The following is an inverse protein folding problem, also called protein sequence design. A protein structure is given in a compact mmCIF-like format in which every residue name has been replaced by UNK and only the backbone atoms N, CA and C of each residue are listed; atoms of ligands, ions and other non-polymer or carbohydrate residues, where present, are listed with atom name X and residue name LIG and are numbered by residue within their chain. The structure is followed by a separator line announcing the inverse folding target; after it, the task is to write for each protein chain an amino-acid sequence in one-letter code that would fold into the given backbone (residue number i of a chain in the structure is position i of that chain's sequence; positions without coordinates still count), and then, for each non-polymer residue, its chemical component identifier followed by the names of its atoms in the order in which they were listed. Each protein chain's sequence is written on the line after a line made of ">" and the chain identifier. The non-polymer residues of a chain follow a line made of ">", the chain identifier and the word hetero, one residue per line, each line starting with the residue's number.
data_IF_084813556081
#
_entry.id   IF_084813556081
#
_cell.length_a   1.000
_cell.length_b   1.000
_cell.length_c   1.000
_cell.angle_alpha   90.00
_cell.angle_beta   90.00
_cell.angle_gamma   90.00
#
_symmetry.space_group_name_H-M   'P 1'
#
loop_
_entity.id
_entity.type
_entity.pdbx_description
1 polymer ?
#
# COMPACT_ATOMS: atom_id res chain seq x y z
N UNK A 1 4.18 3.73 -11.95
CA UNK A 1 4.66 3.00 -11.86
C UNK A 1 3.21 1.90 -12.51
N UNK A 2 3.39 0.43 -13.00
CA UNK A 2 2.56 0.03 -13.84
C UNK A 2 3.37 -1.07 -13.54
N UNK A 3 2.32 -2.44 -13.05
CA UNK A 3 3.10 -3.62 -12.11
C UNK A 3 1.54 -4.43 -11.33
N UNK A 4 1.70 -5.37 -11.15
CA UNK A 4 0.91 -6.11 -10.52
C UNK A 4 0.77 -5.65 -9.15
N UNK A 5 -0.88 -5.53 -8.41
CA UNK A 5 -0.78 -4.73 -6.88
C UNK A 5 -0.40 -5.41 -5.72
N UNK A 6 0.06 -6.68 -5.91
CA UNK A 6 1.33 -6.73 -4.80
C UNK A 6 2.62 -6.39 -5.29
N UNK A 7 3.39 -6.27 -6.13
CA UNK A 7 4.30 -5.35 -6.49
C UNK A 7 4.61 -3.92 -6.24
N UNK A 8 3.56 -3.18 -6.95
CA UNK A 8 3.18 -1.91 -6.14
C UNK A 8 3.04 -1.24 -4.86
N UNK A 9 2.50 -2.60 -3.96
CA UNK A 9 2.30 -2.54 -2.77
C UNK A 9 3.54 -2.31 -1.81
N UNK A 10 4.46 -3.15 -1.78
CA UNK A 10 5.58 -3.89 -1.43
C UNK A 10 6.68 -2.93 -1.75
N UNK A 11 6.93 -3.07 -3.27
CA UNK A 11 8.25 -2.37 -4.11
C UNK A 11 7.94 -0.92 -4.89
N UNK A 12 6.99 -0.23 -4.38
CA UNK A 12 7.16 0.92 -5.33
C UNK A 12 8.40 1.69 -5.49
N UNK A 13 8.36 2.33 -6.84
CA UNK A 13 9.49 2.40 -7.45
C UNK A 13 10.01 4.54 -6.87
N UNK A 14 8.71 4.81 -6.87
CA UNK A 14 8.81 6.20 -6.25
C UNK A 14 8.42 6.27 -4.77
N UNK A 15 8.59 7.53 -4.50
CA UNK A 15 7.29 8.07 -3.25
C UNK A 15 5.65 8.26 -3.47
N UNK A 16 5.82 8.82 -4.60
CA UNK A 16 4.59 9.14 -4.92
C UNK A 16 3.42 8.13 -5.37
N UNK A 17 4.15 6.61 -5.62
CA UNK A 17 3.31 5.48 -6.21
C UNK A 17 2.96 5.15 -4.03
N UNK A 18 4.15 4.87 -3.95
CA UNK A 18 4.36 4.48 -1.87
C UNK A 18 2.90 4.72 -1.33
N UNK A 19 2.94 6.60 -1.19
CA UNK A 19 1.93 7.14 -0.54
C UNK A 19 0.60 7.01 -1.25
N UNK A 20 0.22 7.14 -2.69
CA UNK A 20 -0.68 7.04 -3.40
C UNK A 20 -1.47 5.18 -2.83
N UNK A 21 -0.67 4.18 -2.70
CA UNK A 21 -0.90 2.62 -2.57
C UNK A 21 -1.41 2.43 -1.03
N UNK A 22 -2.33 1.94 -0.57
CA UNK A 22 -2.67 1.64 0.72
C UNK A 22 -3.52 2.80 1.35
N UNK A 23 -3.53 2.14 2.34
CA UNK A 23 -4.42 2.73 3.64
C UNK A 23 -4.30 2.71 5.12
N UNK A 24 -3.63 3.12 6.04
CA UNK A 24 -3.02 4.03 5.95
C UNK A 24 -1.90 4.06 4.64
N UNK A 25 -1.68 5.71 4.88
CA UNK A 25 -0.28 5.58 3.63
C UNK A 25 1.00 4.79 4.40
N UNK A 26 1.66 4.96 3.65
CA UNK A 26 3.19 4.34 4.21
C UNK A 26 3.84 5.84 4.98
N UNK A 27 4.36 5.23 5.61
CA UNK A 27 5.18 5.98 6.70
C UNK A 27 6.16 6.21 6.25
N UNK A 28 6.61 8.03 6.34
CA UNK A 28 8.00 8.66 5.45
C UNK A 28 8.64 9.32 6.92
N UNK A 29 10.05 9.07 6.63
CA UNK A 29 10.49 9.62 7.92
C UNK A 29 12.49 10.16 7.46
N UNK A 30 12.03 11.21 7.48
CA UNK A 30 13.59 11.94 7.08
C UNK A 30 14.61 11.65 7.40
N UNK A 31 16.16 11.45 6.90
CA UNK A 31 17.47 10.49 7.69
C UNK A 31 18.54 11.17 6.75
N UNK A 32 19.82 11.00 7.50
CA UNK A 32 20.79 11.15 6.56
C UNK A 32 21.65 9.82 6.54
N UNK A 33 21.83 8.62 5.65
CA UNK A 33 22.52 7.92 5.89
C UNK A 33 23.86 7.83 6.04
N UNK A 34 25.09 7.27 7.35
CA UNK A 34 25.95 7.58 7.66
C UNK A 34 26.77 6.29 7.04
N UNK A 35 26.23 5.08 5.94
CA UNK A 35 27.32 4.32 5.53
C UNK A 35 27.04 3.01 5.84
N UNK A 36 25.95 2.83 7.35
CA UNK A 36 25.54 1.54 7.79
C UNK A 36 24.12 1.51 8.53
N UNK A 37 23.89 2.53 8.77
CA UNK A 37 22.03 3.27 9.27
C UNK A 37 21.91 4.66 8.98
N UNK A 38 20.45 4.28 8.57
CA UNK A 38 19.90 5.94 8.34
C UNK A 38 19.47 6.86 9.95
N UNK A 39 20.24 7.89 9.63
CA UNK A 39 20.24 8.45 10.93
C UNK A 39 19.35 9.49 10.89
N UNK A 40 18.19 9.46 12.18
CA UNK A 40 17.32 10.30 11.84
C UNK A 40 17.07 11.62 13.00
N UNK A 41 15.94 12.38 13.42
CA UNK A 41 16.14 12.93 14.89
C UNK A 41 15.62 12.27 15.83
N UNK A 42 14.75 11.17 15.46
CA UNK A 42 14.06 10.46 16.53
C UNK A 42 15.12 8.77 16.40
N UNK A 43 16.18 8.63 16.45
CA UNK A 43 17.00 7.48 16.18
C UNK A 43 17.83 6.97 14.79
N UNK A 44 17.95 5.73 14.98
CA UNK A 44 18.96 5.03 14.25
C UNK A 44 18.38 3.51 13.15
N UNK A 45 17.88 3.75 12.08
CA UNK A 45 17.70 2.18 11.57
C UNK A 45 18.82 1.86 10.80
N UNK A 46 19.40 0.70 11.15
CA UNK A 46 20.30 -0.13 10.56
C UNK A 46 19.47 -0.58 9.07
N UNK A 47 20.86 -0.12 7.97
CA UNK A 47 19.82 -0.60 6.43
C UNK A 47 21.44 -0.40 6.17
N UNK A 48 21.74 -1.15 4.76
CA UNK A 48 22.95 -0.88 3.79
C UNK A 48 22.03 -0.87 2.47
N UNK A 49 22.38 0.61 2.32
CA UNK A 49 22.27 1.04 1.18
C UNK A 49 23.45 1.07 -0.28
N UNK A 50 22.92 1.45 -1.64
CA UNK A 50 23.94 1.87 -2.51
C UNK A 50 24.16 3.45 -3.16
N UNK A 51 24.54 4.22 -1.97
CA UNK A 51 24.29 5.55 -2.27
C UNK A 51 25.87 5.86 -0.91
N UNK A 52 26.43 7.01 -1.10
CA UNK A 52 27.21 7.43 0.17
C UNK A 52 26.70 7.86 1.06
N UNK A 53 27.94 7.56 2.25
CA UNK A 53 27.51 8.19 3.26
C UNK A 53 27.45 9.88 3.57
N UNK A 54 26.66 10.64 4.01
CA UNK A 54 26.22 11.86 4.02
C UNK A 54 24.78 12.44 2.96
N UNK A 55 24.40 11.21 2.47
CA UNK A 55 23.18 11.12 1.49
C UNK A 55 21.95 11.22 2.57
N UNK A 56 21.12 12.35 2.52
CA UNK A 56 19.87 12.68 2.50
C UNK A 56 18.89 12.22 1.95
N UNK A 57 17.99 11.39 2.72
CA UNK A 57 16.78 10.11 2.35
C UNK A 57 15.56 10.02 2.82
N UNK A 58 14.31 9.40 2.68
CA UNK A 58 13.53 9.13 3.29
C UNK A 58 13.59 7.45 3.55
N UNK A 59 12.83 7.31 4.62
CA UNK A 59 12.82 6.02 4.86
C UNK A 59 11.04 5.46 5.02
N UNK A 60 10.77 4.58 3.85
CA UNK A 60 9.67 4.69 4.18
C UNK A 60 9.00 2.76 4.49
N UNK A 61 8.13 3.07 5.47
CA UNK A 61 7.67 1.41 6.10
C UNK A 61 6.07 1.46 6.09
N UNK A 62 5.47 0.30 6.08
CA UNK A 62 4.06 0.50 6.01
C UNK A 62 3.69 0.27 7.85
N UNK A 63 2.74 0.67 8.13
CA UNK A 63 1.69 0.98 9.48
C UNK A 63 1.64 -0.34 9.88
N UNK A 64 1.57 -1.96 9.16
CA UNK A 64 1.50 -3.33 9.66
C UNK A 64 2.96 -4.06 9.88
N UNK A 65 3.77 -3.33 8.99
CA UNK A 65 5.13 -3.95 9.48
C UNK A 65 5.58 -2.98 10.73
N UNK A 66 5.30 -2.16 11.21
CA UNK A 66 5.53 -1.79 12.29
C UNK A 66 4.94 -2.40 13.57
N UNK A 67 6.61 -1.95 15.38
CA UNK A 67 5.22 -2.46 15.61
C UNK A 67 5.67 -1.08 17.13
N UNK A 68 5.04 -0.93 18.27
CA UNK A 68 5.60 -0.49 19.35
C UNK A 68 6.23 -1.79 20.36
N UNK A 69 7.23 -0.18 20.83
CA UNK A 69 7.58 -1.08 21.74
C UNK A 69 8.01 -0.49 22.95
N UNK A 70 8.76 -0.71 24.07
CA UNK A 70 9.51 0.31 25.14
C UNK A 70 9.88 1.62 24.46
N UNK A 71 10.47 2.76 25.00
CA UNK A 71 10.93 3.91 24.88
C UNK A 71 12.63 3.05 24.86
N UNK A 72 13.57 3.54 23.62
CA UNK A 72 14.68 3.45 23.67
C UNK A 72 15.41 1.16 22.95
N UNK A 73 14.00 0.67 22.99
CA UNK A 73 13.83 -0.63 22.31
C UNK A 73 13.76 -0.82 21.09
N UNK A 74 13.39 0.45 20.24
CA UNK A 74 12.64 0.43 19.08
C UNK A 74 13.61 1.02 18.17
N UNK A 75 13.59 1.38 16.34
CA UNK A 75 14.57 2.03 16.08
C UNK A 75 14.17 3.37 15.66
N UNK A 76 13.09 3.61 16.23
CA UNK A 76 12.40 4.98 16.27
C UNK A 76 12.33 5.15 17.89
N UNK A 77 11.94 6.82 18.52
CA UNK A 77 11.15 7.04 19.84
C UNK A 77 10.43 7.96 19.44
N UNK A 78 9.62 8.16 19.81
CA UNK A 78 8.25 9.10 20.00
C UNK A 78 7.15 9.05 20.91
N UNK A 79 6.00 9.97 20.93
CA UNK A 79 4.87 10.11 21.67
C UNK A 79 4.33 9.64 20.89
N UNK A 80 2.81 9.04 21.35
CA UNK A 80 1.68 8.93 20.87
C UNK A 80 0.71 10.08 20.95
N UNK A 81 0.73 10.61 19.81
CA UNK A 81 -0.20 11.79 19.54
C UNK A 81 -1.81 11.27 19.49
N UNK A 82 -2.24 10.04 18.92
CA UNK A 82 -3.48 9.67 18.71
C UNK A 82 -3.84 8.12 18.63
N UNK A 83 -4.78 7.37 19.10
CA UNK A 83 -5.16 5.96 18.81
C UNK A 83 -6.40 6.20 18.20
N UNK A 84 -6.68 5.31 16.70
CA UNK A 84 -7.83 5.22 16.51
C UNK A 84 -8.80 3.97 16.49
N UNK A 85 -9.49 3.68 16.95
CA UNK A 85 -10.08 2.36 16.95
C UNK A 85 -10.58 1.93 16.45
N UNK A 86 -10.89 1.13 15.01
CA UNK A 86 -11.74 0.42 14.43
C UNK A 86 -12.27 -0.30 14.19
N UNK A 87 -12.07 -1.56 15.32
CA UNK A 87 -12.80 -2.35 15.89
C UNK A 87 -12.16 -3.24 15.79
N UNK A 88 -11.51 -4.09 14.73
CA UNK A 88 -10.73 -5.24 14.62
C UNK A 88 -9.07 -4.70 14.76
N UNK A 89 -8.64 -3.34 14.63
CA UNK A 89 -7.37 -3.05 14.57
C UNK A 89 -7.60 -1.66 15.36
N UNK A 90 -6.12 -1.27 15.91
CA UNK A 90 -5.87 0.32 16.35
C UNK A 90 -4.93 0.63 15.65
N UNK A 91 -5.15 1.99 15.15
CA UNK A 91 -4.08 2.66 14.62
C UNK A 91 -3.32 3.75 15.39
N UNK A 92 -2.14 3.53 15.59
CA UNK A 92 -1.23 4.50 16.59
C UNK A 92 -0.93 5.51 15.87
N UNK A 93 -0.74 7.03 16.27
CA UNK A 93 -0.61 7.85 15.59
C UNK A 93 0.87 8.52 16.39
N UNK A 94 2.27 7.61 16.05
CA UNK A 94 3.08 8.22 17.39
C UNK A 94 4.35 9.61 16.46
N UNK A 95 4.21 10.67 16.94
CA UNK A 95 4.96 11.67 16.39
C UNK A 95 6.39 11.15 17.31
N UNK A 96 7.10 11.46 16.08
CA UNK A 96 8.60 11.15 16.06
C UNK A 96 9.23 12.64 15.50
N UNK A 97 10.25 12.98 16.48
CA UNK A 97 11.08 14.49 16.06
C UNK A 97 11.62 13.88 14.80
N UNK A 98 11.74 15.34 14.15
CA UNK A 98 12.15 15.33 12.93
C UNK A 98 11.00 14.60 11.48
N UNK A 99 9.81 13.78 11.87
CA UNK A 99 9.21 13.96 11.37
C UNK A 99 8.13 14.82 11.05
N UNK A 100 7.85 14.87 9.77
CA UNK A 100 6.25 16.18 9.42
C UNK A 100 5.11 15.93 10.09
N UNK A 101 4.72 14.29 9.62
CA UNK A 101 3.49 13.78 10.38
C UNK A 101 3.88 12.57 11.13
N UNK A 102 2.48 11.93 11.48
CA UNK A 102 2.76 10.79 12.85
C UNK A 102 3.12 9.16 11.84
N UNK A 103 3.73 8.64 12.72
CA UNK A 103 4.20 7.32 12.09
C UNK A 103 3.22 6.84 12.73
N UNK A 104 2.63 5.96 11.52
CA UNK A 104 1.25 5.41 11.69
C UNK A 104 1.27 3.59 12.15
N UNK A 105 1.04 3.25 13.49
CA UNK A 105 1.47 1.81 13.58
C UNK A 105 0.12 1.08 13.97
N UNK A 106 -0.33 -0.04 13.04
CA UNK A 106 -1.29 -0.68 13.32
C UNK A 106 -1.12 -1.88 14.13
N UNK A 107 -1.90 -1.98 15.08
CA UNK A 107 -1.71 -3.21 16.24
C UNK A 107 -3.62 -3.84 16.14
N UNK A 108 -3.56 -5.23 16.37
CA UNK A 108 -5.01 -5.76 16.65
C UNK A 108 -5.25 -5.25 17.91
N UNK A 109 -6.55 -4.64 18.15
CA UNK A 109 -7.49 -4.66 18.98
C UNK A 109 -7.36 -4.97 20.68
N UNK A 110 -6.87 -6.47 20.26
CA UNK A 110 -6.43 -7.48 21.60
C UNK A 110 -5.13 -6.81 21.96
N UNK A 111 -4.44 -5.88 21.83
CA UNK A 111 -3.20 -5.64 22.40
C UNK A 111 -3.42 -4.54 23.73
N UNK A 112 -2.02 -4.39 24.53
CA UNK A 112 -1.98 -3.74 25.12
C UNK A 112 -2.03 -1.96 24.59
N UNK A 113 -3.62 -1.39 25.18
CA UNK A 113 -3.54 -0.14 24.72
C UNK A 113 -2.76 0.98 24.99
N UNK A 114 -2.55 1.44 23.70
CA UNK A 114 -1.61 2.92 23.56
C UNK A 114 -2.37 4.19 24.34
N UNK A 115 -1.40 4.99 24.94
CA UNK A 115 -2.38 5.89 25.97
C UNK A 115 -1.88 7.33 24.86
N UNK A 116 -2.76 7.88 24.60
CA UNK A 116 -2.24 9.47 23.95
C UNK A 116 -1.04 10.26 25.28
N UNK A 117 -0.16 10.80 24.87
CA UNK A 117 1.06 11.42 25.93
C UNK A 117 2.04 10.04 26.04
N UNK A 118 1.81 8.83 25.85
CA UNK A 118 2.96 7.90 26.09
C UNK A 118 3.83 8.30 25.41
N UNK A 119 5.23 8.32 25.91
CA UNK A 119 6.59 7.71 25.22
C UNK A 119 6.86 6.41 24.88
N UNK A 120 7.09 5.74 23.65
CA UNK A 120 7.04 4.73 22.76
C UNK A 120 8.29 4.25 21.95
N UNK A 121 8.84 3.34 21.72
CA UNK A 121 9.76 3.18 20.94
C UNK A 121 9.04 2.82 19.45
N UNK A 122 8.99 2.62 18.41
CA UNK A 122 9.01 2.14 17.32
C UNK A 122 10.17 1.09 16.12
N UNK A 123 9.30 -0.31 16.62
CA UNK A 123 10.41 -1.24 15.40
C UNK A 123 9.42 -1.07 13.92
N UNK A 124 10.83 -0.66 13.19
CA UNK A 124 9.96 -0.80 11.51
C UNK A 124 9.93 -1.68 11.00
N UNK A 125 9.91 -3.11 11.85
CA UNK A 125 9.86 -4.44 11.58
C UNK A 125 10.97 -4.94 10.26
N UNK A 126 9.99 -5.20 9.40
CA UNK A 126 10.90 -5.31 8.02
C UNK A 126 11.89 -4.59 7.96
N UNK A 127 12.80 -4.31 6.61
CA UNK A 127 13.92 -3.32 6.30
C UNK A 127 13.07 -2.58 5.47
N UNK A 128 13.72 -1.21 5.87
CA UNK A 128 12.41 -0.16 5.02
C UNK A 128 12.56 -0.13 4.07
N UNK A 129 12.15 0.96 2.96
CA UNK A 129 12.53 1.22 1.51
C UNK A 129 13.35 2.67 1.71
N UNK A 130 13.84 2.64 0.93
CA UNK A 130 14.77 4.27 1.09
C UNK A 130 14.68 5.13 -0.07
N UNK A 131 14.11 6.08 -0.24
CA UNK A 131 13.70 7.34 -1.17
C UNK A 131 14.85 8.19 -1.29
N UNK A 132 15.37 8.10 -2.76
CA UNK A 132 16.44 9.44 -2.69
C UNK A 132 15.45 10.90 -2.83
N UNK A 133 16.37 12.03 -2.52
CA UNK A 133 15.47 13.46 -2.61
C UNK A 133 14.64 13.54 -4.12
N UNK A 134 14.90 12.80 -5.12
CA UNK A 134 14.18 12.89 -6.14
C UNK A 134 13.16 12.43 -6.17
N UNK A 135 12.81 11.03 -5.08
CA UNK A 135 11.43 10.67 -4.77
C UNK A 135 11.56 9.17 -5.15
N UNK A 136 12.77 9.08 -5.76
CA UNK A 136 12.69 7.31 -6.47
C UNK A 136 13.67 6.74 -5.29
N UNK A 137 13.48 5.51 -5.74
CA UNK A 137 13.52 4.00 -4.59
C UNK A 137 15.11 3.89 -4.85
N UNK A 138 15.84 4.02 -3.46
CA UNK A 138 17.04 3.71 -3.41
C UNK A 138 17.69 2.06 -3.30
N UNK A 139 18.78 1.60 -4.37
CA UNK A 139 18.57 -0.02 -4.44
C UNK A 139 17.50 -0.28 -5.64
N UNK A 140 17.87 -1.78 -6.35
CA UNK A 140 17.28 -2.35 -7.07
C UNK A 140 15.40 -1.89 -7.19
N UNK A 141 15.30 -1.33 -8.37
CA UNK A 141 13.79 -1.58 -8.68
C UNK A 141 14.27 -3.11 -9.07
N UNK A 142 13.04 -3.55 -9.34
CA UNK A 142 12.44 -4.89 -10.09
C UNK A 142 12.40 -4.75 -11.37
N UNK A 143 12.90 -5.47 -12.36
CA UNK A 143 12.94 -5.75 -13.84
C UNK A 143 11.34 -5.14 -14.05
N UNK A 144 10.94 -4.09 -14.69
CA UNK A 144 9.71 -3.97 -15.11
C UNK A 144 9.66 -5.30 -16.11
N UNK A 145 7.99 -6.00 -16.23
CA UNK A 145 7.67 -6.71 -17.12
C UNK A 145 7.85 -6.06 -18.57
N UNK A 146 8.62 -6.27 -19.44
CA UNK A 146 8.96 -5.73 -20.45
C UNK A 146 7.77 -5.95 -20.83
N UNK A 147 6.57 -5.20 -21.40
CA UNK A 147 5.25 -5.57 -22.33
C UNK A 147 5.78 -5.51 -23.02
N UNK A 148 6.05 -6.67 -23.92
CA UNK A 148 5.50 -7.11 -25.06
C UNK A 148 4.85 -5.96 -26.14
N UNK A 149 5.14 -5.60 -26.67
CA UNK A 149 4.28 -4.38 -27.78
C UNK A 149 3.00 -5.08 -28.15
N UNK A 150 1.70 -4.43 -27.90
CA UNK A 150 0.50 -4.94 -28.16
C UNK A 150 0.60 -5.04 -29.51
N UNK A 151 0.45 -6.21 -30.03
CA UNK A 151 0.30 -6.61 -31.70
C UNK A 151 -0.75 -5.53 -31.95
N UNK A 152 -0.05 -4.66 -33.46
CA UNK A 152 -1.46 -3.90 -33.81
C UNK A 152 -2.76 -5.03 -34.47
N UNK A 153 -4.13 -4.31 -34.34
CA UNK A 153 -5.01 -5.10 -34.88
C UNK A 153 -4.70 -5.33 -36.31
N UNK A 154 -5.18 -6.15 -36.61
CA UNK A 154 -4.87 -7.23 -38.15
C UNK A 154 -6.13 -6.22 -38.79
N UNK A 155 -5.83 -5.92 -39.75
CA UNK A 155 -6.96 -5.31 -40.67
C UNK A 155 -8.21 -6.41 -41.01
N UNK A 156 -9.46 -5.57 -40.72
CA UNK A 156 -10.87 -6.37 -41.06
C UNK A 156 -11.03 -6.83 -42.42
N UNK A 157 -11.15 -8.30 -42.15
CA UNK A 157 -12.01 -8.97 -43.05
C UNK A 157 -13.13 -8.78 -43.65
N UNK A 158 -12.80 -7.74 -45.09
CA UNK A 158 -14.35 -7.49 -45.55
C UNK A 158 -15.10 -8.77 -46.00
N UNK A 159 -16.48 -8.68 -45.49
CA UNK A 159 -17.72 -9.62 -45.38
C UNK A 159 -17.97 -9.32 -46.90
N UNK A 160 -18.17 -9.91 -48.05
CA UNK A 160 -19.02 -9.49 -49.40
C UNK A 160 -20.31 -10.81 -49.13
N UNK A 161 -21.63 -9.83 -48.78
CA UNK A 161 -22.88 -10.67 -49.04
C UNK A 161 -23.21 -11.07 -49.92
N UNK A 162 -23.93 -12.41 -50.17
CA UNK A 162 -24.22 -13.10 -51.27
C UNK A 162 -25.73 -13.27 -50.71
N UNK A 163 -27.12 -12.98 -51.13
CA UNK A 163 -27.93 -13.58 -50.86
C UNK A 163 -28.47 -14.96 -51.51
N UNK A 164 -29.46 -15.60 -51.20
CA UNK A 164 -30.88 -15.19 -50.96
C UNK A 164 -31.91 -15.81 -50.43
N UNK A 165 -32.97 -15.00 -50.46
CA UNK A 165 -34.20 -16.29 -50.53
C UNK A 165 -34.82 -16.03 -49.48
N UNK A 166 -35.89 -15.46 -48.92
CA UNK A 166 -37.29 -15.22 -48.04
C UNK A 166 -38.10 -16.64 -49.13
N UNK A 167 -40.00 -17.06 -48.28
CA UNK A 167 -40.24 -16.63 -46.76
C UNK A 167 -41.24 -16.97 -46.42
N UNK A 168 -41.73 -17.08 -44.79
CA UNK A 168 -42.77 -17.18 -44.55
C UNK A 168 -43.00 -17.88 -43.59
N UNK A 169 -43.92 -17.07 -41.65
CA UNK A 169 -44.25 -18.29 -40.92
C UNK A 169 -43.75 -17.37 -39.28
N UNK A 170 -45.58 -16.65 -38.96
CA UNK A 170 -45.91 -16.38 -38.03
C UNK A 170 -46.70 -16.92 -37.76
N UNK A 171 -47.22 -16.58 -36.38
CA UNK A 171 -47.21 -16.30 -35.00
C UNK A 171 -48.50 -17.23 -33.62
N UNK A 172 -47.57 -17.79 -33.04
CA UNK A 172 -48.47 -18.32 -31.65
C UNK A 172 -47.40 -18.57 -30.10
N UNK A 173 -47.27 -18.59 -29.35
CA UNK A 173 -48.57 -17.46 -28.05
C UNK A 173 -47.88 -18.03 -26.88
N UNK A 174 -48.45 -17.09 -25.75
CA UNK A 174 -48.59 -17.67 -24.78
C UNK A 174 -47.38 -17.94 -23.80
N UNK A 175 -47.42 -16.73 -23.03
CA UNK A 175 -47.11 -17.02 -21.66
C UNK A 175 -48.95 -17.53 -20.88
N UNK A 176 -48.53 -18.21 -19.70
CA UNK A 176 -48.57 -17.20 -18.03
C UNK A 176 -48.10 -17.49 -17.21
N UNK A 177 -47.61 -16.56 -16.05
CA UNK A 177 -47.87 -16.73 -14.49
C UNK A 177 -48.67 -18.03 -14.04
N UNK A 178 -47.67 -17.96 -13.00
CA UNK A 178 -48.31 -19.13 -11.54
C UNK A 178 -47.35 -18.74 -10.60
N UNK A 179 -47.49 -18.58 -9.21
CA UNK A 179 -47.99 -18.22 -7.94
C UNK A 179 -47.87 -18.62 -6.79
N UNK A 180 -47.53 -18.06 -6.14
CA UNK A 180 -47.75 -18.55 -4.34
C UNK A 180 -47.37 -19.75 -3.64
N UNK A 181 -46.90 -19.60 -2.80
CA UNK A 181 -47.31 -18.90 -0.96
C UNK A 181 -46.28 -18.95 -0.42
N UNK A 182 -46.20 -18.17 0.44
CA UNK A 182 -46.56 -18.36 2.10
C UNK A 182 -45.62 -19.59 2.74
N UNK A 183 -45.02 -19.97 3.89
CA UNK A 183 -46.12 -19.86 5.09
C UNK A 183 -44.56 -19.58 6.51
N UNK A 184 -45.83 -18.66 7.17
CA UNK A 184 -45.15 -18.20 8.31
C UNK A 184 -45.61 -18.84 9.16
N UNK A 185 -45.25 -19.34 10.56
CA UNK A 185 -45.48 -19.66 12.52
C UNK A 185 -44.06 -20.69 12.40
N UNK A 186 -44.16 -20.46 13.74
CA UNK A 186 -44.16 -19.32 15.19
C UNK A 186 -43.32 -19.26 15.99
#
# INVERSE_FOLDING_TARGET
>A
QVDTPDRIYHAPDTVAVAEFIGSPRINLVDGTYDGRAVRTESGSVPIELPVPAGQALRLGFRCESASLTAPGCGRLDGEVAHVENLGSDLLVHVRCAGSATPVVVRMPAGSRPAVRGEHVGVDTGSTPLAFGPDGDRIGAPSPATAQAPRSAPGPARASTRTSPAAPAGAPSSAQPVATVSRHVRA
#
